data_IF_403558738713
#
_entry.id   IF_403558738713
#
_cell.length_a   1.000
_cell.length_b   1.000
_cell.length_c   1.000
_cell.angle_alpha   90.00
_cell.angle_beta   90.00
_cell.angle_gamma   90.00
#
_symmetry.space_group_name_H-M   'P 1'
#
loop_
_entity.id
_entity.type
_entity.pdbx_description
1 polymer ?
#
# COMPACT_ATOMS: atom_id res chain seq x y z
N UNK A 1 0.40 -0.83 -33.65
CA UNK A 1 0.58 0.04 -32.59
C UNK A 1 -0.36 -0.45 -31.52
N UNK A 2 0.68 -1.83 -30.57
CA UNK A 2 -0.43 -2.39 -29.82
C UNK A 2 -0.73 -1.54 -28.86
N UNK A 3 -1.37 -1.54 -28.50
CA UNK A 3 -2.19 -1.10 -26.72
C UNK A 3 -2.46 -2.03 -25.77
N UNK A 4 -0.90 -2.81 -25.47
CA UNK A 4 -1.13 -3.86 -24.38
C UNK A 4 -1.46 -3.11 -22.93
N UNK A 5 -2.98 -2.78 -22.87
CA UNK A 5 -3.93 -2.68 -21.74
C UNK A 5 -3.92 -3.92 -21.26
N UNK A 6 -3.15 -4.73 -20.99
CA UNK A 6 -3.09 -5.96 -19.88
C UNK A 6 -2.95 -5.74 -18.72
N UNK A 7 -3.89 -5.49 -18.58
CA UNK A 7 -4.52 -6.09 -16.79
C UNK A 7 -3.53 -7.12 -16.45
N UNK A 8 -2.93 -7.36 -15.48
CA UNK A 8 -2.43 -8.55 -14.51
C UNK A 8 -3.38 -8.97 -13.58
N UNK A 9 -3.74 -10.46 -13.86
CA UNK A 9 -4.47 -10.98 -12.88
C UNK A 9 -3.89 -12.53 -12.55
N UNK A 10 -3.67 -12.15 -11.05
CA UNK A 10 -3.74 -13.35 -10.52
C UNK A 10 -4.61 -14.23 -9.92
N UNK A 11 -5.20 -15.52 -10.48
CA UNK A 11 -5.91 -16.52 -9.78
C UNK A 11 -5.11 -17.20 -8.79
N UNK A 12 -6.09 -17.05 -7.76
CA UNK A 12 -5.15 -17.97 -6.19
C UNK A 12 -6.68 -18.86 -5.94
N UNK A 13 -6.97 -19.85 -6.01
CA UNK A 13 -8.39 -20.94 -5.89
C UNK A 13 -9.44 -19.93 -6.28
N UNK A 14 -9.50 -19.78 -7.15
CA UNK A 14 -10.57 -18.98 -8.22
C UNK A 14 -11.07 -17.79 -7.52
N UNK A 15 -9.80 -17.03 -6.99
CA UNK A 15 -10.21 -15.35 -6.80
C UNK A 15 -8.96 -14.57 -7.65
N UNK A 16 -9.73 -13.61 -8.32
CA UNK A 16 -9.01 -12.64 -9.56
C UNK A 16 -8.82 -11.31 -8.91
N UNK A 17 -7.36 -11.79 -8.40
CA UNK A 17 -6.41 -10.22 -7.88
C UNK A 17 -6.38 -9.15 -9.18
N UNK A 18 -6.81 -8.14 -8.79
CA UNK A 18 -6.73 -7.18 -10.07
C UNK A 18 -6.15 -5.86 -9.62
N UNK A 19 -6.32 -5.39 -8.04
CA UNK A 19 -5.90 -4.22 -7.27
C UNK A 19 -5.52 -4.35 -6.45
N UNK A 20 -4.21 -3.31 -5.73
CA UNK A 20 -3.79 -3.62 -4.78
C UNK A 20 -3.31 -2.49 -4.12
N UNK A 21 -3.70 -2.40 -2.34
CA UNK A 21 -3.79 -1.13 -1.73
C UNK A 21 -2.29 -1.12 -0.81
N UNK A 22 -1.54 -0.34 -0.96
CA UNK A 22 -0.62 -0.34 0.22
C UNK A 22 -0.63 0.86 0.89
N UNK A 23 -0.55 0.83 2.20
CA UNK A 23 -0.71 1.54 3.12
C UNK A 23 0.63 1.95 3.98
N UNK A 24 1.14 2.80 3.82
CA UNK A 24 2.72 3.35 4.42
C UNK A 24 3.63 3.52 3.01
N UNK A 25 3.83 4.70 2.53
CA UNK A 25 4.89 4.88 1.44
C UNK A 25 6.07 5.07 1.68
N UNK A 26 6.49 4.60 2.40
CA UNK A 26 7.77 4.53 2.92
C UNK A 26 9.26 3.89 2.17
N UNK A 27 10.32 3.41 2.69
CA UNK A 27 11.44 2.90 2.23
C UNK A 27 11.02 1.52 1.94
N UNK A 28 9.63 0.59 2.24
CA UNK A 28 9.11 -1.00 1.78
C UNK A 28 7.90 -0.47 0.99
N UNK A 29 7.25 0.44 1.18
CA UNK A 29 5.50 0.50 0.64
C UNK A 29 5.61 0.70 -0.37
N UNK A 30 6.84 2.51 -1.08
CA UNK A 30 6.74 2.65 -2.19
C UNK A 30 7.21 2.38 -2.91
N UNK A 31 8.33 1.33 -2.81
CA UNK A 31 8.72 0.37 -3.83
C UNK A 31 8.10 -0.91 -4.11
N UNK A 32 7.40 -1.54 -3.35
CA UNK A 32 6.43 -2.44 -3.19
C UNK A 32 5.28 -1.98 -4.33
N UNK A 33 4.69 -0.60 -4.22
CA UNK A 33 3.53 -0.26 -5.21
C UNK A 33 3.99 0.02 -6.19
N UNK A 34 5.11 0.44 -6.30
CA UNK A 34 5.83 0.66 -8.57
C UNK A 34 5.60 -0.67 -8.57
N UNK A 35 6.44 -1.82 -7.71
CA UNK A 35 6.39 -3.09 -8.49
C UNK A 35 4.94 -3.70 -8.64
N UNK A 36 4.08 -3.41 -7.88
CA UNK A 36 2.80 -4.11 -8.16
C UNK A 36 2.43 -3.18 -9.80
N UNK A 37 1.86 -1.98 -9.82
CA UNK A 37 2.29 -1.06 -11.00
C UNK A 37 3.08 -1.57 -12.31
N UNK A 38 4.13 -2.22 -11.75
CA UNK A 38 5.02 -2.36 -12.77
C UNK A 38 4.99 -3.28 -13.60
N UNK A 39 3.85 -4.33 -12.77
CA UNK A 39 3.39 -6.16 -13.33
C UNK A 39 2.45 -5.68 -13.89
N UNK A 40 1.66 -4.45 -13.79
CA UNK A 40 0.50 -4.27 -14.64
C UNK A 40 -1.17 -3.97 -13.43
N UNK A 41 -1.09 -3.92 -12.07
CA UNK A 41 -2.33 -4.11 -11.45
C UNK A 41 -2.47 -2.62 -10.93
N UNK A 42 -3.58 -2.75 -10.92
CA UNK A 42 -4.53 -1.34 -10.07
C UNK A 42 -3.73 -0.52 -8.57
N UNK A 43 -2.83 0.28 -8.49
CA UNK A 43 -2.62 0.37 -7.34
C UNK A 43 -3.13 1.44 -6.63
N UNK A 44 -3.48 1.45 -5.58
CA UNK A 44 -3.42 2.33 -4.39
C UNK A 44 -3.39 2.62 -3.35
N UNK A 45 -1.90 3.62 -3.41
CA UNK A 45 -1.04 4.15 -2.37
C UNK A 45 -1.88 5.15 -1.69
N UNK A 46 -1.35 4.61 -0.39
CA UNK A 46 -2.02 5.38 0.92
C UNK A 46 -1.03 6.09 1.45
N UNK A 47 -0.81 7.40 2.63
CA UNK A 47 0.07 7.28 3.58
C UNK A 47 -0.36 8.66 4.69
N UNK A 48 -0.33 8.73 5.42
CA UNK A 48 -0.92 9.92 6.38
C UNK A 48 -0.27 11.08 6.33
N UNK A 49 1.01 11.42 5.74
CA UNK A 49 1.89 12.24 5.51
C UNK A 49 1.23 13.17 4.20
N UNK A 50 0.90 14.18 4.22
CA UNK A 50 0.45 15.05 3.19
C UNK A 50 1.97 15.32 2.25
N UNK A 51 3.06 15.48 2.56
CA UNK A 51 4.35 16.31 2.29
C UNK A 51 4.26 14.37 1.04
N UNK A 52 4.52 13.44 2.33
CA UNK A 52 4.57 12.38 0.94
C UNK A 52 3.75 11.84 -0.24
N UNK A 53 2.92 12.15 0.08
CA UNK A 53 1.53 11.97 -0.95
C UNK A 53 2.06 13.15 -2.04
N UNK A 54 1.82 14.67 -1.95
CA UNK A 54 2.51 15.65 -2.61
C UNK A 54 3.34 15.31 -3.84
N UNK A 55 4.69 14.63 -3.01
CA UNK A 55 5.63 14.39 -3.31
C UNK A 55 5.44 12.96 -4.80
N UNK A 56 4.85 12.33 -4.40
CA UNK A 56 4.66 10.95 -5.21
C UNK A 56 3.35 11.24 -6.25
N UNK A 57 2.54 12.41 -6.00
CA UNK A 57 1.78 12.50 -7.05
C UNK A 57 2.56 13.26 -7.85
N UNK A 58 3.75 14.29 -7.11
CA UNK A 58 4.34 14.44 -8.25
C UNK A 58 5.17 13.92 -9.13
N UNK A 59 5.28 12.59 -8.87
CA UNK A 59 6.41 11.81 -9.63
C UNK A 59 7.66 11.62 -8.76
N UNK A 60 7.86 11.89 -7.52
CA UNK A 60 9.19 12.77 -6.97
C UNK A 60 9.17 11.78 -5.75
N UNK A 61 9.94 11.17 -5.30
CA UNK A 61 10.44 9.98 -4.68
C UNK A 61 10.63 11.23 -3.03
N UNK A 62 9.95 10.33 -2.00
CA UNK A 62 10.15 11.23 -0.46
C UNK A 62 10.69 10.48 0.09
N UNK A 63 11.50 9.10 -0.13
CA UNK A 63 12.07 8.51 1.07
C UNK A 63 13.30 8.85 0.99
N UNK A 64 14.42 9.39 -0.25
CA UNK A 64 15.49 9.77 -0.22
C UNK A 64 16.49 8.13 -0.73
N UNK A 65 15.63 7.15 -0.84
CA UNK A 65 15.90 5.98 -1.35
C UNK A 65 16.25 6.18 -2.99
N UNK A 66 17.78 6.39 -3.32
CA UNK A 66 18.27 6.34 -4.63
C UNK A 66 17.93 5.82 -6.04
N UNK A 67 17.57 4.72 -4.92
CA UNK A 67 17.03 3.00 -5.71
C UNK A 67 15.35 3.39 -6.34
N UNK A 68 14.61 4.38 -5.73
CA UNK A 68 13.54 4.82 -6.32
C UNK A 68 13.04 6.04 -6.96
N UNK A 69 14.33 7.25 -7.32
CA UNK A 69 14.26 8.35 -8.10
C UNK A 69 13.96 8.59 -9.33
N UNK A 70 14.48 7.30 -9.88
CA UNK A 70 13.88 7.32 -11.55
C UNK A 70 12.40 6.62 -11.90
N UNK A 71 11.79 6.05 -10.63
CA UNK A 71 10.69 4.91 -11.32
C UNK A 71 9.74 5.11 -10.44
N UNK A 72 9.36 6.51 -10.14
CA UNK A 72 8.10 6.73 -9.74
C UNK A 72 7.30 7.12 -10.45
N UNK A 73 5.86 6.60 -10.45
CA UNK A 73 5.46 6.72 -11.58
C UNK A 73 5.10 8.42 -11.88
N UNK A 74 4.94 8.98 -13.34
CA UNK A 74 5.01 10.36 -13.31
C UNK A 74 3.53 10.82 -13.00
N UNK A 75 2.98 11.58 -13.08
CA UNK A 75 1.71 12.60 -12.79
C UNK A 75 0.95 12.13 -14.10
N UNK A 76 -0.21 11.52 -13.23
CA UNK A 76 -1.57 11.31 -14.90
C UNK A 76 -1.17 9.70 -15.06
N UNK A 77 -0.31 8.82 -14.74
CA UNK A 77 0.15 7.71 -14.85
C UNK A 77 -1.22 6.63 -14.73
N UNK A 78 -2.21 6.03 -15.64
CA UNK A 78 -2.90 4.99 -15.28
C UNK A 78 -2.76 3.81 -14.18
N UNK A 79 -3.98 3.26 -13.59
CA UNK A 79 -3.83 2.38 -12.60
C UNK A 79 -2.90 2.72 -11.35
N UNK A 80 -2.62 3.98 -11.24
CA UNK A 80 -1.23 4.55 -10.09
C UNK A 80 -2.50 5.68 -9.52
N UNK A 81 -2.98 5.34 -7.64
CA UNK A 81 -3.81 6.16 -7.61
C UNK A 81 -3.11 6.73 -5.75
N UNK A 82 -3.19 7.84 -5.11
CA UNK A 82 -2.40 8.19 -4.38
C UNK A 82 -3.55 8.98 -3.91
N UNK A 83 -3.31 9.01 -2.12
CA UNK A 83 -4.31 9.52 -1.57
C UNK A 83 -3.57 9.25 -0.08
N UNK A 84 -4.23 10.44 0.94
CA UNK A 84 -3.95 10.57 2.24
C UNK A 84 -5.29 9.08 3.13
N UNK A 85 -6.70 9.13 2.53
CA UNK A 85 -7.46 8.14 3.16
C UNK A 85 -7.74 6.63 2.49
N UNK A 86 -7.58 5.72 3.59
CA UNK A 86 -7.54 4.68 3.46
C UNK A 86 -9.11 4.04 2.85
N UNK A 87 -10.24 4.86 3.35
CA UNK A 87 -11.36 4.72 3.51
C UNK A 87 -12.09 5.38 1.97
N UNK A 88 -10.75 5.90 0.80
CA UNK A 88 -11.15 6.29 -0.21
C UNK A 88 -10.33 4.81 -1.59
N UNK A 89 -9.03 4.64 -0.91
CA UNK A 89 -8.53 3.57 -1.33
C UNK A 89 -9.10 2.26 -1.25
N UNK A 90 -9.28 2.03 -0.05
CA UNK A 90 -9.66 0.09 0.20
C UNK A 90 -10.94 -0.41 -0.29
N UNK A 91 -11.55 0.15 -0.76
CA UNK A 91 -12.92 -0.43 -1.10
C UNK A 91 -12.50 -0.68 -3.01
N UNK A 92 -11.36 -0.14 -3.33
CA UNK A 92 -11.28 -0.50 -4.72
C UNK A 92 -10.19 -1.11 -5.21
N UNK A 93 -9.40 -2.02 -3.50
CA UNK A 93 -8.40 -2.87 -3.24
C UNK A 93 -8.98 -4.24 -3.14
N UNK A 94 -8.35 -5.72 -3.75
CA UNK A 94 -8.63 -6.89 -4.10
C UNK A 94 -7.55 -7.37 -2.80
N UNK A 95 -6.18 -7.01 -2.58
CA UNK A 95 -5.95 -7.49 -1.74
C UNK A 95 -4.92 -5.31 -1.17
N UNK A 96 -4.89 -5.74 0.32
CA UNK A 96 -4.27 -4.49 1.00
C UNK A 96 -3.16 -4.74 2.08
N UNK A 97 -1.71 -4.54 1.66
CA UNK A 97 -0.69 -4.30 2.29
C UNK A 97 -0.71 -3.38 3.26
N UNK A 98 -0.12 -3.79 4.35
CA UNK A 98 0.00 -2.54 5.28
C UNK A 98 1.54 -2.49 5.95
N UNK A 99 2.45 -1.72 5.16
CA UNK A 99 3.60 -1.67 5.53
C UNK A 99 4.07 -0.27 6.47
N UNK A 100 3.63 0.45 7.47
CA UNK A 100 3.84 1.21 7.96
C UNK A 100 4.92 1.57 9.04
N UNK A 101 5.71 2.14 9.36
CA UNK A 101 6.52 1.84 10.60
C UNK A 101 6.20 1.44 11.85
N UNK A 102 7.01 0.52 12.48
CA UNK A 102 7.16 0.05 13.67
C UNK A 102 8.65 0.20 14.53
N UNK A 103 8.32 1.74 14.91
CA UNK A 103 10.04 2.24 15.53
C UNK A 103 9.74 1.19 16.57
N UNK A 104 11.17 1.08 17.40
CA UNK A 104 11.27 0.89 18.86
C UNK A 104 11.10 2.08 19.95
N UNK A 105 10.53 1.87 20.70
CA UNK A 105 9.99 2.43 22.24
C UNK A 105 11.45 2.75 23.00
N UNK A 106 11.25 3.31 24.00
CA UNK A 106 12.75 3.59 24.73
C UNK A 106 12.80 2.14 25.71
N UNK A 107 11.83 1.74 26.07
CA UNK A 107 11.73 0.23 26.75
C UNK A 107 12.45 -1.14 25.47
N UNK A 108 12.93 -0.35 24.00
CA UNK A 108 13.17 -1.79 23.15
C UNK A 108 12.22 -2.06 23.06
N UNK A 109 11.22 -2.49 23.12
CA UNK A 109 9.88 -2.66 22.15
C UNK A 109 9.23 -2.38 21.26
N UNK A 110 9.09 -3.09 20.24
CA UNK A 110 8.37 -2.57 19.38
C UNK A 110 7.13 -1.71 19.24
N UNK A 111 7.05 -0.25 18.60
CA UNK A 111 5.65 0.83 19.00
C UNK A 111 4.63 0.12 17.51
N UNK A 112 3.67 -0.74 18.35
CA UNK A 112 2.64 -1.12 17.68
C UNK A 112 1.35 -0.19 16.99
N UNK A 113 1.66 1.07 17.44
CA UNK A 113 0.40 2.02 17.46
C UNK A 113 0.34 2.41 15.67
N UNK A 114 1.25 2.72 15.43
CA UNK A 114 0.79 3.03 13.78
C UNK A 114 0.64 1.56 13.38
N UNK A 115 0.39 0.38 13.45
CA UNK A 115 0.31 -0.83 12.73
C UNK A 115 -1.25 -0.78 13.25
N UNK A 116 -1.98 -1.01 14.51
CA UNK A 116 -2.94 -0.88 14.99
C UNK A 116 -3.91 -0.15 14.32
N UNK A 117 -3.29 1.29 14.18
CA UNK A 117 -4.29 2.87 13.60
C UNK A 117 -3.89 2.14 12.37
N UNK A 118 -3.19 1.88 11.40
CA UNK A 118 -3.98 1.59 10.02
C UNK A 118 -4.55 0.11 10.09
N UNK A 119 -4.32 -0.46 10.80
CA UNK A 119 -5.30 -1.93 10.89
C UNK A 119 -6.46 -1.07 10.77
N UNK A 120 -7.01 -0.78 11.95
CA UNK A 120 -8.10 -0.07 12.01
C UNK A 120 -8.49 0.50 10.99
N UNK A 121 -8.45 1.34 10.23
CA UNK A 121 -8.54 2.22 9.52
C UNK A 121 -9.00 1.11 8.24
N UNK A 122 -8.07 0.46 8.07
CA UNK A 122 -8.09 -0.53 6.58
C UNK A 122 -9.46 -1.47 6.92
N UNK A 123 -9.54 -1.88 8.21
CA UNK A 123 -11.01 -2.77 8.51
C UNK A 123 -12.41 -2.02 8.40
N UNK A 124 -12.13 -1.20 8.98
CA UNK A 124 -13.17 0.03 8.85
C UNK A 124 -13.74 0.37 7.36
N UNK A 125 -12.82 0.13 6.39
CA UNK A 125 -13.01 0.91 5.22
C UNK A 125 -13.13 -0.73 4.17
N UNK A 126 -13.26 -1.42 4.95
CA UNK A 126 -13.85 -2.70 3.77
C UNK A 126 -15.03 -3.20 3.46
N UNK A 127 -15.78 -2.87 2.44
CA UNK A 127 -16.99 -2.89 2.21
C UNK A 127 -17.54 -4.12 3.02
N UNK A 128 -18.75 -4.36 3.30
CA UNK A 128 -19.72 -5.50 3.87
C UNK A 128 -19.20 -6.60 2.81
N UNK A 129 -19.05 -7.52 3.27
CA UNK A 129 -19.44 -9.08 2.26
C UNK A 129 -18.21 -9.07 1.13
N UNK A 130 -17.35 -8.16 1.46
CA UNK A 130 -16.10 -8.07 0.34
C UNK A 130 -15.63 -9.49 0.37
N UNK A 131 -14.21 -9.51 0.10
CA UNK A 131 -13.25 -10.64 -0.41
C UNK A 131 -12.02 -10.03 -0.22
N UNK A 132 -11.63 -8.82 0.39
CA UNK A 132 -10.24 -8.54 0.72
C UNK A 132 -9.47 -9.18 1.79
N UNK A 133 -8.06 -9.32 1.07
CA UNK A 133 -6.64 -9.64 2.17
C UNK A 133 -6.14 -8.92 2.82
N UNK A 134 -6.10 -8.60 3.71
CA UNK A 134 -5.36 -7.57 4.33
C UNK A 134 -3.97 -8.79 4.87
N UNK A 135 -2.81 -8.14 4.25
CA UNK A 135 -1.76 -8.58 4.79
C UNK A 135 -0.65 -7.44 5.58
N UNK A 136 -0.45 -7.82 6.53
CA UNK A 136 1.00 -7.13 7.49
C UNK A 136 2.46 -7.59 7.56
N UNK A 137 3.00 -6.65 6.53
CA UNK A 137 4.28 -6.52 6.13
C UNK A 137 4.92 -5.89 6.87
N UNK A 138 5.07 -5.35 8.25
CA UNK A 138 5.61 -4.98 9.09
C UNK A 138 6.54 -5.73 9.98
N UNK A 139 7.74 -5.39 10.73
CA UNK A 139 8.57 -5.55 11.44
C UNK A 139 7.66 -6.08 12.64
N UNK A 140 6.98 -7.03 13.45
CA UNK A 140 6.63 -7.41 14.42
C UNK A 140 6.26 -8.55 14.87
N UNK A 141 6.42 -9.19 16.49
CA UNK A 141 6.66 -10.41 17.01
C UNK A 141 5.03 -11.06 16.86
N UNK A 142 5.08 -12.46 16.93
CA UNK A 142 4.03 -13.31 16.99
C UNK A 142 3.16 -12.96 17.28
N UNK A 143 1.87 -13.33 16.46
CA UNK A 143 0.63 -13.34 17.23
C UNK A 143 0.34 -11.84 17.18
N UNK A 144 0.50 -10.47 17.00
CA UNK A 144 0.48 -9.34 16.21
C UNK A 144 -0.67 -9.21 15.76
N UNK A 145 -0.82 -10.00 14.48
CA UNK A 145 -2.27 -10.04 13.70
C UNK A 145 -3.33 -10.57 13.78
N UNK A 146 -3.30 -11.03 15.02
CA UNK A 146 -4.46 -11.66 15.83
C UNK A 146 -5.00 -10.79 16.66
N UNK A 147 -3.81 -9.70 16.99
CA UNK A 147 -4.61 -8.31 18.21
C UNK A 147 -4.74 -7.32 17.68
N UNK A 148 -4.63 -6.81 16.37
CA UNK A 148 -5.18 -6.06 15.24
C UNK A 148 -6.34 -6.16 14.86
#
# INVERSE_FOLDING_TARGET
MFSLTSSVEIKIRGYNMKSVGVIGLGYVGLPTAIGFHDAGFEVWGVDVSQRTIDMVKAGKNPTGDPDVDDIVPAPGTERWHITNSAAEAVPHCDVVLVTVPTPITHDLKPDLSFVAGAGRDVFQAIPKGSRTIVVLESTVYPGVTAQT
#
